data_IF_964778780548
#
_entry.id   IF_964778780548
#
_cell.length_a   1.000
_cell.length_b   1.000
_cell.length_c   1.000
_cell.angle_alpha   90.00
_cell.angle_beta   90.00
_cell.angle_gamma   90.00
#
_symmetry.space_group_name_H-M   'P 1'
#
loop_
_entity.id
_entity.type
_entity.pdbx_description
1 polymer ?
#
# COMPACT_ATOMS: atom_id res chain seq x y z
N UNK A 1 -5.93 -25.10 -7.15
CA UNK A 1 -6.61 -24.12 -5.96
C UNK A 1 -6.83 -22.76 -6.51
N UNK A 2 -7.97 -22.20 -6.40
CA UNK A 2 -8.24 -21.07 -6.91
C UNK A 2 -7.95 -19.93 -5.89
N UNK A 3 -6.86 -19.05 -6.04
CA UNK A 3 -6.17 -18.13 -4.70
C UNK A 3 -6.93 -16.99 -4.83
N UNK A 4 -7.24 -16.69 -3.16
CA UNK A 4 -8.42 -15.89 -2.49
C UNK A 4 -7.63 -14.25 -3.44
N UNK A 5 -8.62 -13.35 -3.91
CA UNK A 5 -7.78 -12.48 -4.00
C UNK A 5 -8.23 -11.28 -3.31
N UNK A 6 -8.85 -11.80 -1.92
CA UNK A 6 -8.92 -10.63 -0.86
C UNK A 6 -8.96 -11.59 0.51
N UNK A 7 -7.85 -10.87 1.24
CA UNK A 7 -7.54 -10.84 2.29
C UNK A 7 -8.37 -10.02 3.61
N UNK A 8 -8.81 -10.33 4.42
CA UNK A 8 -9.10 -9.33 5.67
C UNK A 8 -8.08 -9.60 6.89
N UNK A 9 -7.63 -8.25 7.38
CA UNK A 9 -6.51 -8.41 8.42
C UNK A 9 -7.13 -7.62 9.95
N UNK A 10 -6.92 -8.26 10.73
CA UNK A 10 -7.37 -6.97 11.83
C UNK A 10 -6.23 -6.72 12.84
N UNK A 11 -6.00 -5.21 12.85
CA UNK A 11 -4.77 -4.72 13.50
C UNK A 11 -5.06 -4.06 14.81
N UNK A 12 -4.82 -4.58 15.65
CA UNK A 12 -4.83 -3.87 17.46
C UNK A 12 -4.15 -2.71 17.05
N UNK A 13 -4.97 -1.72 17.73
CA UNK A 13 -4.35 -0.54 17.82
C UNK A 13 -4.31 -0.42 19.29
N UNK A 14 -3.48 0.84 19.96
CA UNK A 14 -3.91 1.42 21.08
C UNK A 14 -4.99 1.63 21.73
N UNK A 15 -5.18 1.69 23.04
CA UNK A 15 -6.55 1.86 23.57
C UNK A 15 -7.73 0.91 22.99
N UNK A 16 -6.99 -0.60 22.61
CA UNK A 16 -7.81 -1.75 22.89
C UNK A 16 -8.58 -1.51 21.39
N UNK A 17 -8.86 -1.09 20.40
CA UNK A 17 -9.19 -0.61 19.17
C UNK A 17 -8.37 -1.70 18.48
N UNK A 18 -9.74 -2.18 17.23
CA UNK A 18 -9.46 -3.17 16.21
C UNK A 18 -9.88 -2.79 15.19
N UNK A 19 -8.97 -2.50 14.04
CA UNK A 19 -9.32 -1.74 12.73
C UNK A 19 -8.84 -2.96 12.02
N UNK A 20 -10.48 -3.39 10.93
CA UNK A 20 -9.89 -3.76 9.97
C UNK A 20 -9.57 -3.51 8.63
N UNK A 21 -8.46 -3.71 8.03
CA UNK A 21 -8.06 -3.78 6.64
C UNK A 21 -8.28 -4.69 5.46
N UNK A 22 -8.83 -4.34 4.52
CA UNK A 22 -9.25 -5.02 3.59
C UNK A 22 -8.06 -4.78 2.58
N UNK A 23 -7.37 -6.49 2.25
CA UNK A 23 -6.52 -6.23 1.01
C UNK A 23 -7.15 -6.90 -0.02
N UNK A 24 -6.73 -6.41 -1.56
CA UNK A 24 -7.39 -6.74 -2.81
C UNK A 24 -6.28 -6.94 -3.50
N UNK A 25 -6.12 -7.88 -4.33
CA UNK A 25 -5.39 -7.93 -5.38
C UNK A 25 -5.94 -7.35 -6.87
N UNK A 26 -7.01 -7.43 -7.24
CA UNK A 26 -7.96 -7.09 -8.06
C UNK A 26 -8.97 -5.82 -7.61
N UNK A 27 -8.70 -4.45 -8.02
CA UNK A 27 -9.24 -3.44 -8.25
C UNK A 27 -10.51 -3.24 -8.43
N UNK A 28 -10.89 -3.98 -9.60
CA UNK A 28 -12.23 -3.99 -10.12
C UNK A 28 -13.37 -4.10 -9.49
N UNK A 29 -13.19 -4.88 -8.17
CA UNK A 29 -14.49 -4.65 -7.28
C UNK A 29 -14.93 -3.63 -6.05
N UNK A 30 -13.85 -2.72 -6.46
CA UNK A 30 -13.85 -1.37 -6.03
C UNK A 30 -14.91 -0.53 -6.85
N UNK A 31 -16.03 -0.31 -6.10
CA UNK A 31 -16.95 1.09 -6.28
C UNK A 31 -16.54 2.50 -6.50
N UNK A 32 -16.85 3.97 -6.71
CA UNK A 32 -16.25 4.81 -6.73
C UNK A 32 -15.83 5.63 -5.39
N UNK A 33 -17.02 4.72 -4.57
CA UNK A 33 -17.37 5.14 -3.04
C UNK A 33 -15.94 4.88 -2.30
N UNK A 34 -15.45 3.03 -2.64
CA UNK A 34 -14.77 2.62 -1.96
C UNK A 34 -13.35 2.93 -2.23
N UNK A 35 -12.86 4.04 -3.19
CA UNK A 35 -11.67 4.58 -3.88
C UNK A 35 -11.52 5.68 -2.58
N UNK A 36 -12.51 6.15 -2.19
CA UNK A 36 -11.90 6.96 -0.93
C UNK A 36 -11.61 6.51 0.15
N UNK A 37 -11.62 5.00 -0.01
CA UNK A 37 -11.64 4.07 1.64
C UNK A 37 -9.88 3.55 1.43
N UNK A 38 -9.54 3.63 -0.17
CA UNK A 38 -8.05 3.10 -0.20
C UNK A 38 -6.92 3.81 0.27
N UNK A 39 -6.09 3.04 0.73
CA UNK A 39 -5.18 3.90 2.07
C UNK A 39 -3.93 3.77 1.63
N UNK A 40 -3.76 2.65 1.10
CA UNK A 40 -2.28 2.12 0.58
C UNK A 40 -2.31 1.09 -0.68
N UNK A 41 -0.82 1.34 -1.75
CA UNK A 41 -0.83 0.59 -2.69
C UNK A 41 0.66 0.32 -3.09
N UNK A 42 0.53 -0.80 -3.36
CA UNK A 42 1.94 -1.70 -3.65
C UNK A 42 2.19 -1.71 -5.08
N UNK A 43 2.93 -0.81 -5.35
CA UNK A 43 3.57 -0.55 -6.71
C UNK A 43 4.46 -1.38 -7.05
N UNK A 44 4.31 -1.71 -8.70
CA UNK A 44 5.31 -3.21 -9.10
C UNK A 44 6.42 -2.17 -10.52
N UNK A 45 5.66 -1.49 -10.66
CA UNK A 45 6.56 -0.15 -11.49
C UNK A 45 6.07 0.09 -12.60
N UNK A 46 5.50 -0.81 -13.12
CA UNK A 46 4.99 -0.59 -14.83
C UNK A 46 3.60 0.33 -14.95
N UNK A 47 3.61 1.38 -15.52
CA UNK A 47 2.07 2.49 -15.59
C UNK A 47 0.87 1.50 -15.71
N UNK A 48 1.17 0.32 -16.91
CA UNK A 48 -0.47 -0.41 -16.68
C UNK A 48 -0.97 -0.94 -15.64
N UNK A 49 -0.07 -1.28 -14.60
CA UNK A 49 -0.79 -1.63 -13.13
C UNK A 49 -2.03 -0.36 -12.48
N UNK A 50 -2.44 0.41 -12.71
CA UNK A 50 -2.84 1.70 -12.90
C UNK A 50 -3.96 1.93 -13.88
N UNK A 51 -4.54 0.59 -14.92
CA UNK A 51 -5.13 1.18 -15.81
C UNK A 51 -6.50 0.71 -15.26
N UNK A 52 -7.57 1.53 -15.54
CA UNK A 52 -8.89 1.63 -15.05
C UNK A 52 -9.32 2.35 -13.46
N UNK A 53 -7.65 2.81 -12.90
CA UNK A 53 -7.99 3.08 -11.71
C UNK A 53 -8.85 4.56 -11.78
N UNK A 54 -9.21 5.23 -10.98
CA UNK A 54 -9.82 6.81 -10.92
C UNK A 54 -8.24 7.44 -11.21
N UNK A 55 -8.89 8.69 -11.19
CA UNK A 55 -7.65 10.10 -11.13
C UNK A 55 -6.85 9.77 -12.88
N UNK A 56 -7.73 9.21 -13.80
CA UNK A 56 -7.26 9.05 -15.40
C UNK A 56 -5.69 7.83 -15.60
N UNK A 57 -6.04 7.41 -14.27
CA UNK A 57 -5.00 5.93 -14.70
C UNK A 57 -3.90 6.67 -13.80
N UNK A 58 -3.57 8.14 -13.82
CA UNK A 58 -2.29 9.12 -13.43
C UNK A 58 -1.69 8.64 -12.40
N UNK A 59 -0.19 8.02 -12.40
CA UNK A 59 0.53 7.25 -11.14
C UNK A 59 0.50 8.98 -10.03
N UNK A 60 0.99 9.99 -10.24
CA UNK A 60 1.32 11.15 -9.82
C UNK A 60 0.23 11.17 -8.52
N UNK A 61 -1.21 11.98 -9.42
CA UNK A 61 -2.19 11.82 -9.17
C UNK A 61 -3.26 10.83 -8.02
N UNK A 62 -2.89 9.46 -8.13
CA UNK A 62 -3.27 8.41 -7.85
C UNK A 62 -2.65 8.40 -6.25
N UNK A 63 -1.24 8.35 -6.84
CA UNK A 63 0.07 9.05 -4.86
C UNK A 63 -0.02 10.16 -4.21
N UNK A 64 -0.99 10.95 -4.96
CA UNK A 64 -1.46 11.95 -4.00
C UNK A 64 -2.46 11.47 -3.35
N UNK A 65 -3.51 10.78 -3.62
CA UNK A 65 -4.59 10.47 -2.71
C UNK A 65 -4.30 8.87 -2.02
N UNK A 66 -3.36 8.31 -2.16
CA UNK A 66 -3.08 6.89 -1.72
C UNK A 66 -1.50 7.08 -0.82
N UNK A 67 -1.64 6.47 -0.02
CA UNK A 67 -0.10 5.91 -0.06
C UNK A 67 1.11 5.06 -0.50
N UNK A 68 1.78 5.25 -1.64
CA UNK A 68 2.45 4.51 -2.49
C UNK A 68 3.84 3.41 -1.48
N UNK A 69 3.68 2.58 -1.83
CA UNK A 69 4.64 1.04 -1.11
C UNK A 69 5.41 0.31 -2.55
N UNK A 70 6.71 0.67 -2.25
CA UNK A 70 7.50 -0.17 -3.68
C UNK A 70 8.38 -1.47 -2.41
N UNK A 71 7.56 -2.80 -2.64
CA UNK A 71 8.69 -3.77 -2.05
C UNK A 71 9.69 -4.61 -3.10
N UNK A 72 10.25 -4.25 -2.28
CA UNK A 72 11.97 -4.90 -3.08
C UNK A 72 13.09 -5.74 -2.31
N UNK A 73 13.79 -6.78 -3.38
CA UNK A 73 15.20 -7.07 -2.43
C UNK A 73 15.91 -6.36 -2.55
N UNK A 74 17.27 -6.02 -1.73
CA UNK A 74 17.51 -4.97 -1.58
C UNK A 74 18.72 -4.78 -2.22
N UNK A 75 19.41 -6.04 -3.04
CA UNK A 75 20.41 -6.22 -4.27
C UNK A 75 19.47 -6.28 -5.68
N UNK A 76 18.56 -6.25 -5.52
CA UNK A 76 17.71 -5.62 -7.20
C UNK A 76 17.70 -3.77 -7.04
N UNK A 77 18.02 -3.70 -8.36
CA UNK A 77 17.81 -2.28 -8.78
C UNK A 77 16.64 -1.77 -8.08
N UNK A 78 16.09 -0.56 -8.03
CA UNK A 78 14.90 0.59 -8.01
C UNK A 78 14.20 0.21 -9.70
N UNK A 79 12.99 0.18 -9.80
CA UNK A 79 12.11 0.26 -11.06
C UNK A 79 12.43 1.53 -11.52
N UNK A 80 12.75 1.91 -12.37
CA UNK A 80 13.22 3.20 -13.39
C UNK A 80 12.09 4.30 -13.05
N UNK A 81 9.95 3.67 -13.31
CA UNK A 81 9.34 4.43 -13.02
C UNK A 81 8.99 4.91 -11.59
N UNK A 82 9.38 3.70 -10.87
CA UNK A 82 9.34 3.92 -9.31
C UNK A 82 9.98 4.87 -8.91
N UNK A 83 11.35 5.29 -9.22
CA UNK A 83 12.50 5.88 -8.69
C UNK A 83 11.25 7.38 -9.01
N UNK A 84 11.02 7.88 -9.92
CA UNK A 84 10.34 9.08 -10.66
C UNK A 84 8.72 9.17 -9.75
N UNK A 85 8.33 8.39 -8.68
CA UNK A 85 7.16 8.83 -8.16
C UNK A 85 7.07 8.75 -6.87
N UNK A 86 6.43 9.43 -5.88
CA UNK A 86 6.05 9.38 -4.87
C UNK A 86 5.71 7.97 -3.86
N UNK A 87 6.78 7.21 -4.03
CA UNK A 87 6.82 5.68 -3.19
C UNK A 87 7.61 5.69 -2.56
N UNK A 88 6.96 4.93 -1.32
CA UNK A 88 8.20 4.41 -0.07
C UNK A 88 8.42 3.49 -0.54
N UNK A 89 9.98 3.56 -1.05
CA UNK A 89 10.77 1.95 -1.10
C UNK A 89 10.62 1.42 0.07
N UNK A 90 10.47 -0.08 0.35
CA UNK A 90 10.71 -0.93 1.39
C UNK A 90 11.82 -1.82 0.67
N UNK A 91 12.84 -1.81 1.61
CA UNK A 91 13.82 -3.24 0.86
C UNK A 91 13.76 -4.49 2.27
N UNK A 92 13.58 -6.07 1.57
CA UNK A 92 13.50 -6.75 2.42
C UNK A 92 14.93 -7.52 2.02
N UNK A 93 15.71 -8.33 2.91
CA UNK A 93 16.62 -9.16 3.33
C UNK A 93 16.72 -10.50 3.03
N UNK A 94 17.07 -11.19 1.81
CA UNK A 94 16.93 -12.77 1.67
C UNK A 94 17.46 -13.31 2.69
N UNK A 95 18.50 -12.89 3.07
CA UNK A 95 19.21 -13.28 3.98
C UNK A 95 18.98 -13.51 5.96
N UNK A 96 18.48 -11.81 5.84
CA UNK A 96 18.35 -11.35 7.16
C UNK A 96 16.99 -11.27 7.79
N UNK A 97 16.01 -12.50 7.38
CA UNK A 97 14.71 -12.16 7.61
C UNK A 97 13.97 -11.78 8.81
N UNK A 98 15.01 -11.92 9.72
CA UNK A 98 14.87 -11.34 11.44
C UNK A 98 14.33 -9.78 11.12
N UNK A 99 15.08 -9.16 10.21
CA UNK A 99 14.63 -7.65 9.55
C UNK A 99 13.21 -7.36 9.46
N UNK A 100 12.43 -8.43 8.31
CA UNK A 100 10.88 -8.44 7.86
C UNK A 100 10.47 -7.52 8.94
N UNK A 101 10.45 -8.10 10.24
CA UNK A 101 9.70 -7.35 11.55
C UNK A 101 9.83 -5.66 12.00
N UNK A 102 10.91 -5.47 11.15
CA UNK A 102 11.49 -3.92 11.91
C UNK A 102 10.58 -3.37 10.37
N UNK A 103 11.09 -3.98 8.84
CA UNK A 103 10.20 -3.19 7.69
C UNK A 103 8.79 -3.20 7.60
N UNK A 104 8.15 -4.56 8.23
CA UNK A 104 6.72 -4.38 8.95
C UNK A 104 6.11 -3.03 9.73
N UNK A 105 6.78 -3.19 10.87
CA UNK A 105 6.76 -1.52 11.87
C UNK A 105 6.96 -0.51 10.87
N UNK A 106 7.87 -0.40 9.95
CA UNK A 106 8.27 0.99 9.35
C UNK A 106 7.15 0.83 8.59
N UNK A 107 6.44 0.03 7.54
CA UNK A 107 5.30 0.54 6.57
C UNK A 107 4.56 0.85 7.52
N UNK A 108 3.84 0.21 8.82
CA UNK A 108 2.44 1.04 9.70
C UNK A 108 3.03 2.12 10.42
N UNK A 109 3.81 2.40 10.85
CA UNK A 109 4.13 3.90 11.09
C UNK A 109 4.27 5.10 9.88
N UNK A 110 4.58 4.44 8.41
CA UNK A 110 4.62 5.19 7.32
C UNK A 110 2.70 5.36 7.26
N UNK A 111 1.71 4.35 7.01
CA UNK A 111 0.44 3.92 7.12
C UNK A 111 -0.08 4.93 7.88
N UNK A 112 0.37 4.78 9.13
CA UNK A 112 -0.71 5.41 10.22
C UNK A 112 -0.29 7.03 10.23
N UNK A 113 1.19 7.58 9.89
CA UNK A 113 1.32 9.07 9.82
C UNK A 113 0.22 9.63 8.29
N UNK A 114 0.26 8.91 7.40
CA UNK A 114 -0.46 9.34 6.54
C UNK A 114 -1.94 9.26 6.58
N UNK A 115 -2.50 8.32 7.33
CA UNK A 115 -4.00 7.86 7.70
C UNK A 115 -4.55 9.27 8.71
N UNK A 116 -3.63 9.52 9.27
CA UNK A 116 -3.87 10.97 10.41
C UNK A 116 -3.55 12.26 9.67
N UNK A 117 -2.91 12.29 8.56
CA UNK A 117 -2.63 13.31 7.65
C UNK A 117 -4.25 13.79 6.64
N UNK A 118 -4.27 12.67 6.41
CA UNK A 118 -4.51 12.97 4.71
C UNK A 118 -6.20 11.71 4.78
N UNK A 119 -6.15 10.69 5.83
CA UNK A 119 -7.58 10.17 5.80
C UNK A 119 -8.12 9.85 7.45
N UNK A 120 -8.06 11.06 7.81
CA UNK A 120 -8.59 11.26 9.54
C UNK A 120 -10.20 11.27 9.80
N UNK A 121 -10.83 11.02 8.36
CA UNK A 121 -12.55 10.47 8.46
C UNK A 121 -12.39 8.82 8.50
N UNK A 122 -11.62 8.63 8.46
CA UNK A 122 -11.28 6.93 8.46
C UNK A 122 -10.57 6.45 9.85
N UNK A 123 -11.41 5.19 10.80
CA UNK A 123 -10.76 5.12 11.54
C UNK A 123 -9.57 3.92 10.99
N UNK A 124 -8.40 4.14 11.79
CA UNK A 124 -7.12 3.79 11.58
C UNK A 124 -6.18 3.53 13.11
#
# INVERSE_FOLDING_TARGET
MKRDNEVLIHRRKDGGLTVPYRIIDNPSKLTNDDWDRVVAVFVQGPAWQFKGWPWSSNPVEIFSKIKAFHLKWCELPVDPNVQKWSVHIMNLDRHRRHLDRASLQQFWEHLDRYMMKDKSHLRY
#
